data_IF_054013429482
#
_entry.id   IF_054013429482
#
_cell.length_a   1.000
_cell.length_b   1.000
_cell.length_c   1.000
_cell.angle_alpha   90.00
_cell.angle_beta   90.00
_cell.angle_gamma   90.00
#
_symmetry.space_group_name_H-M   'P 1'
#
loop_
_entity.id
_entity.type
_entity.pdbx_description
1 polymer ?
#
# COMPACT_ATOMS: atom_id res chain seq x y z
N UNK A 1 -2.50 18.57 3.73
CA UNK A 1 -2.74 17.62 4.47
C UNK A 1 -0.99 16.83 4.05
N UNK A 2 -0.08 16.21 4.54
CA UNK A 2 1.13 15.29 4.48
C UNK A 2 0.83 14.32 4.11
N UNK A 3 1.70 13.55 3.01
CA UNK A 3 2.12 11.77 3.14
C UNK A 3 1.74 11.39 4.68
N UNK A 4 2.30 11.68 5.66
CA UNK A 4 1.79 11.39 7.34
C UNK A 4 0.57 11.57 7.57
N UNK A 5 0.00 12.34 7.45
CA UNK A 5 -1.58 12.58 7.58
C UNK A 5 -2.41 10.82 7.02
N UNK A 6 -2.00 10.98 5.40
CA UNK A 6 -2.61 10.00 4.74
C UNK A 6 -2.57 8.61 5.06
N UNK A 7 -1.42 8.07 5.35
CA UNK A 7 -0.84 7.20 6.14
C UNK A 7 -1.14 6.55 7.46
N UNK A 8 -1.32 7.71 8.48
CA UNK A 8 -1.76 7.73 9.48
C UNK A 8 -3.37 7.03 9.58
N UNK A 9 -3.73 7.52 8.59
CA UNK A 9 -5.67 7.99 8.16
C UNK A 9 -5.65 6.09 7.87
N UNK A 10 -4.97 5.83 6.91
CA UNK A 10 -5.06 4.01 6.13
C UNK A 10 -4.51 3.15 7.05
N UNK A 11 -3.70 3.87 8.13
CA UNK A 11 -3.26 2.19 8.67
C UNK A 11 -4.44 2.55 10.44
N UNK A 12 -5.46 3.33 9.96
CA UNK A 12 -6.79 3.24 10.69
C UNK A 12 -7.13 2.21 10.63
N UNK A 13 -7.10 2.28 9.53
CA UNK A 13 -8.07 1.12 8.66
C UNK A 13 -7.65 -0.39 8.45
N UNK A 14 -5.95 -0.49 8.39
CA UNK A 14 -4.95 -1.79 8.34
C UNK A 14 -3.87 -1.13 8.98
N UNK A 15 -4.12 -1.21 10.24
CA UNK A 15 -2.46 -1.42 11.04
C UNK A 15 -1.66 -2.30 10.35
N UNK A 16 -0.27 -1.43 10.25
CA UNK A 16 1.01 -2.17 9.84
C UNK A 16 1.42 -3.40 10.86
N UNK A 17 1.17 -3.77 11.95
CA UNK A 17 1.11 -4.65 12.55
C UNK A 17 0.02 -5.94 12.04
N UNK A 18 -0.68 -5.28 11.74
CA UNK A 18 -1.71 -6.97 10.93
C UNK A 18 -0.75 -7.29 9.38
N UNK A 19 -0.11 -6.97 9.27
CA UNK A 19 0.86 -7.31 8.40
C UNK A 19 1.46 -8.53 8.50
N UNK A 20 1.71 -9.41 7.72
CA UNK A 20 2.37 -10.93 7.33
C UNK A 20 3.91 -10.78 7.90
N UNK A 21 4.97 -11.71 8.62
CA UNK A 21 6.11 -11.14 8.44
C UNK A 21 7.32 -11.02 7.45
N UNK A 22 6.68 -12.05 6.43
CA UNK A 22 7.20 -11.60 5.29
C UNK A 22 6.99 -10.64 4.53
N UNK A 23 6.15 -9.66 4.74
CA UNK A 23 5.43 -8.90 4.09
C UNK A 23 6.25 -7.10 3.92
N UNK A 24 5.97 -6.66 3.14
CA UNK A 24 6.91 -4.88 2.74
C UNK A 24 5.36 -4.16 2.81
N UNK A 25 4.65 -3.74 4.27
CA UNK A 25 3.75 -2.55 4.07
C UNK A 25 4.41 -1.69 4.34
N UNK A 26 3.45 -0.31 4.09
CA UNK A 26 3.99 1.37 4.62
C UNK A 26 4.11 2.00 3.29
N UNK A 27 5.12 3.23 3.66
CA UNK A 27 5.91 4.02 2.78
C UNK A 27 6.96 3.04 2.29
N UNK A 28 6.91 2.98 1.10
CA UNK A 28 8.18 2.07 0.11
C UNK A 28 8.71 3.12 -1.02
N UNK A 29 8.35 4.32 -0.79
CA UNK A 29 9.22 5.64 -1.92
C UNK A 29 8.76 6.91 -1.38
N UNK A 30 9.40 7.66 -1.33
CA UNK A 30 8.88 9.01 -0.75
C UNK A 30 9.22 9.33 0.63
N UNK A 31 8.79 10.67 1.25
CA UNK A 31 9.04 11.27 2.34
C UNK A 31 7.73 11.40 3.36
N UNK A 32 7.54 10.87 4.65
CA UNK A 32 6.29 11.30 4.98
C UNK A 32 5.78 13.04 5.09
N UNK A 33 6.75 13.67 5.11
CA UNK A 33 6.77 15.16 5.16
C UNK A 33 6.13 16.07 3.76
N UNK A 34 6.34 15.06 2.56
CA UNK A 34 5.82 15.35 1.36
C UNK A 34 4.28 15.82 1.36
N UNK A 35 3.80 17.23 0.97
CA UNK A 35 2.84 17.71 0.64
C UNK A 35 1.66 17.21 -0.15
N UNK A 36 0.53 16.08 0.14
CA UNK A 36 0.03 15.42 -0.96
C UNK A 36 -1.07 16.15 -1.77
N UNK A 37 -1.12 16.40 -3.24
CA UNK A 37 -1.34 17.06 -4.79
C UNK A 37 -2.74 16.05 -4.93
N UNK A 38 -2.10 14.75 -4.93
CA UNK A 38 -3.27 13.77 -5.54
C UNK A 38 -2.83 12.28 -4.96
N UNK A 39 -3.83 11.51 -5.10
CA UNK A 39 -3.73 10.14 -5.05
C UNK A 39 -4.85 9.23 -5.62
N UNK A 40 -3.48 8.31 -6.59
CA UNK A 40 -4.34 7.38 -7.09
C UNK A 40 -3.47 5.86 -6.58
N UNK A 41 -4.80 5.43 -6.50
CA UNK A 41 -5.12 4.19 -5.63
C UNK A 41 -5.12 2.91 -6.75
N UNK A 42 -4.16 1.54 -6.44
CA UNK A 42 -4.29 0.77 -7.46
C UNK A 42 -3.99 -0.49 -6.77
N UNK A 43 -4.29 -1.57 -7.42
CA UNK A 43 -3.81 -2.73 -7.21
C UNK A 43 -2.22 -2.93 -7.37
N UNK A 44 -1.53 -2.64 -8.48
CA UNK A 44 -0.05 -2.96 -9.14
C UNK A 44 0.49 -1.58 -9.65
N UNK A 45 1.87 -1.57 -8.70
CA UNK A 45 2.43 -0.27 -8.87
C UNK A 45 3.56 -0.33 -10.28
N UNK A 46 2.77 -0.46 -11.70
CA UNK A 46 3.22 -1.09 -13.10
C UNK A 46 3.72 0.86 -13.32
N UNK A 47 4.86 0.79 -13.97
CA UNK A 47 5.03 1.59 -14.70
C UNK A 47 4.26 2.54 -15.54
N UNK A 48 2.87 2.36 -16.27
CA UNK A 48 2.07 2.54 -16.68
C UNK A 48 1.42 2.97 -16.01
N UNK A 49 1.31 3.18 -14.69
CA UNK A 49 0.24 3.92 -13.61
C UNK A 49 0.89 4.57 -12.97
N UNK A 50 2.48 4.75 -12.40
CA UNK A 50 3.60 5.68 -12.65
C UNK A 50 2.75 7.06 -13.49
N UNK A 51 2.95 6.69 -15.26
CA UNK A 51 2.51 7.29 -15.77
C UNK A 51 1.32 7.97 -15.96
N UNK A 52 -0.20 7.32 -15.21
CA UNK A 52 -1.15 7.66 -15.19
C UNK A 52 -1.06 8.66 -13.47
N UNK A 53 -0.22 8.37 -12.52
CA UNK A 53 -0.68 9.53 -11.56
C UNK A 53 0.52 10.43 -12.52
N UNK A 54 1.40 10.91 -13.17
CA UNK A 54 1.89 12.12 -13.46
C UNK A 54 0.54 13.05 -14.54
N UNK A 55 -0.07 12.16 -15.21
CA UNK A 55 -1.27 12.76 -16.04
C UNK A 55 -1.96 13.31 -15.53
N UNK A 56 -2.26 12.57 -13.23
CA UNK A 56 -3.28 13.03 -13.21
C UNK A 56 -3.35 13.94 -12.16
N UNK A 57 -1.68 14.03 -12.26
CA UNK A 57 -1.02 15.27 -10.92
C UNK A 57 -1.20 14.67 -9.46
N UNK A 58 -1.08 13.26 -9.34
CA UNK A 58 -0.79 12.53 -8.48
C UNK A 58 0.39 12.47 -8.11
N UNK A 59 0.57 12.34 -6.82
CA UNK A 59 2.44 12.61 -6.52
C UNK A 59 2.19 11.55 -4.91
N UNK A 60 1.13 10.37 -4.57
CA UNK A 60 0.84 9.00 -3.49
C UNK A 60 -0.09 8.27 -4.90
N UNK A 61 0.78 7.39 -5.01
CA UNK A 61 0.38 5.72 -4.97
C UNK A 61 0.03 5.64 -3.75
N UNK A 62 -1.15 4.77 -3.39
CA UNK A 62 -1.69 3.39 -2.73
C UNK A 62 -1.51 2.38 -3.07
N UNK A 63 -0.98 1.36 -3.26
CA UNK A 63 -1.50 -0.06 -3.84
C UNK A 63 -1.33 -0.51 -2.67
N UNK A 64 -1.81 -2.41 -3.61
CA UNK A 64 -2.43 -3.18 -2.52
C UNK A 64 -0.92 -4.32 -2.72
N UNK A 65 -0.41 -4.19 -3.67
CA UNK A 65 0.57 -5.05 -3.97
C UNK A 65 1.73 -4.12 -3.74
N UNK A 66 2.92 -5.09 -2.79
CA UNK A 66 4.49 -3.45 -2.83
C UNK A 66 5.27 -4.05 -3.79
N UNK A 67 5.25 -2.86 -4.29
CA UNK A 67 6.35 -2.84 -5.68
C UNK A 67 7.89 -3.44 -5.31
N UNK A 68 8.06 -2.94 -4.20
CA UNK A 68 9.19 -3.88 -3.66
C UNK A 68 8.83 -4.96 -2.40
N UNK A 69 9.06 -5.87 -2.61
CA UNK A 69 8.79 -7.11 -2.02
C UNK A 69 9.75 -7.90 -1.32
N UNK A 70 11.22 -7.40 -2.10
CA UNK A 70 12.18 -8.19 -1.50
C UNK A 70 13.30 -6.91 -1.28
N UNK A 71 14.41 -6.98 -1.34
CA UNK A 71 15.39 -6.01 -1.11
C UNK A 71 16.39 -5.83 -2.30
N UNK A 72 16.04 -4.39 -2.55
CA UNK A 72 16.67 -4.07 -4.35
C UNK A 72 18.17 -4.35 -3.57
N UNK A 73 18.88 -4.58 -5.07
CA UNK A 73 20.40 -4.47 -4.85
C UNK A 73 21.58 -3.88 -5.78
N UNK A 74 20.12 -3.17 -6.45
CA UNK A 74 20.71 -2.43 -8.14
C UNK A 74 19.59 -1.64 -7.91
N UNK A 75 19.60 -0.31 -8.48
CA UNK A 75 18.61 0.41 -9.35
C UNK A 75 18.70 1.14 -10.26
N UNK A 76 18.88 0.81 -11.47
CA UNK A 76 19.32 0.91 -12.42
C UNK A 76 18.70 0.74 -13.92
N UNK A 77 17.30 0.67 -13.67
CA UNK A 77 15.99 -0.03 -14.58
C UNK A 77 16.02 -1.32 -15.52
N UNK A 78 17.18 -2.01 -14.79
CA UNK A 78 17.14 -3.31 -15.28
C UNK A 78 15.63 -4.24 -15.62
N UNK A 79 14.54 -3.76 -14.96
CA UNK A 79 13.61 -4.59 -14.81
C UNK A 79 12.15 -3.87 -14.49
N UNK A 80 11.02 -4.24 -14.26
CA UNK A 80 9.94 -3.53 -14.34
C UNK A 80 9.89 -2.86 -12.92
N UNK A 81 10.27 -3.46 -11.82
CA UNK A 81 10.43 -2.60 -10.71
C UNK A 81 11.28 -1.42 -10.63
N UNK A 82 12.83 -1.65 -11.12
CA UNK A 82 13.51 -1.16 -10.78
C UNK A 82 12.49 0.61 -11.64
N UNK A 83 12.75 0.48 -13.31
CA UNK A 83 12.32 1.14 -13.58
C UNK A 83 10.60 2.25 -13.12
N UNK A 84 9.83 1.57 -12.77
CA UNK A 84 8.71 1.86 -11.87
C UNK A 84 9.02 3.03 -10.94
N UNK A 85 9.76 2.20 -9.95
CA UNK A 85 10.61 3.28 -9.05
C UNK A 85 11.39 4.26 -9.50
N UNK A 86 12.66 4.31 -10.46
CA UNK A 86 13.18 5.27 -10.79
C UNK A 86 12.17 6.27 -11.18
N UNK A 87 11.19 5.55 -12.38
CA UNK A 87 10.15 7.05 -12.50
C UNK A 87 9.57 7.48 -11.60
N UNK A 88 8.67 7.07 -10.54
CA UNK A 88 8.19 7.44 -9.50
C UNK A 88 9.18 8.73 -8.74
N UNK A 89 10.21 8.13 -8.53
CA UNK A 89 11.11 9.12 -7.61
C UNK A 89 11.58 10.35 -8.50
N UNK A 90 11.79 10.00 -10.33
CA UNK A 90 12.42 11.18 -10.78
C UNK A 90 11.28 12.15 -11.36
N UNK A 91 9.88 11.81 -10.50
CA UNK A 91 8.38 12.48 -10.88
C UNK A 91 8.16 12.98 -9.35
N UNK A 92 8.63 12.73 -8.25
CA UNK A 92 7.83 13.11 -7.04
C UNK A 92 7.21 12.50 -6.76
N UNK A 93 6.88 11.20 -6.99
CA UNK A 93 5.82 10.70 -6.62
C UNK A 93 6.30 9.30 -5.52
N UNK A 94 5.40 9.46 -4.00
CA UNK A 94 5.51 8.68 -3.58
C UNK A 94 4.72 7.01 -3.62
N UNK A 95 5.41 5.86 -3.34
CA UNK A 95 4.43 5.06 -3.51
C UNK A 95 4.12 4.25 -1.32
N UNK A 96 2.79 4.11 -1.09
CA UNK A 96 2.54 3.45 -0.11
C UNK A 96 1.66 2.02 -0.19
N UNK A 97 2.25 1.14 0.85
CA UNK A 97 1.33 -0.21 0.53
C UNK A 97 0.71 -1.20 1.30
N UNK A 98 -0.67 -1.33 1.07
CA UNK A 98 -1.50 -1.92 2.17
C UNK A 98 -1.44 -3.32 2.24
N UNK A 99 -1.37 -4.41 1.15
CA UNK A 99 -0.94 -5.67 1.42
C UNK A 99 -1.77 -6.67 2.63
N UNK A 100 -0.81 -7.34 3.20
CA UNK A 100 -1.07 -8.08 4.09
C UNK A 100 -1.88 -7.22 5.12
N UNK A 101 -1.66 -6.32 5.25
CA UNK A 101 -2.23 -5.69 6.59
C UNK A 101 -3.80 -5.22 6.18
N UNK A 102 -4.18 -4.69 4.63
CA UNK A 102 -5.46 -4.57 4.55
C UNK A 102 -6.23 -6.26 3.98
N UNK A 103 -5.39 -7.26 4.31
CA UNK A 103 -6.24 -8.76 3.71
C UNK A 103 -6.54 -8.81 5.59
N UNK A 104 -6.04 -8.83 6.48
CA UNK A 104 -6.00 -9.05 7.46
C UNK A 104 -6.69 -7.77 8.63
N UNK A 105 -7.72 -7.00 8.09
CA UNK A 105 -8.25 -5.99 8.65
C UNK A 105 -9.59 -6.53 8.33
N UNK A 106 -10.59 -6.14 9.23
CA UNK A 106 -11.90 -6.48 9.43
C UNK A 106 -12.75 -5.31 8.90
N UNK A 107 -11.82 -4.47 7.80
CA UNK A 107 -12.49 -3.79 6.94
C UNK A 107 -12.26 -4.16 5.52
N UNK A 108 -11.17 -5.26 5.67
CA UNK A 108 -10.44 -5.41 4.19
C UNK A 108 -10.85 -5.96 3.43
N UNK A 109 -9.86 -6.95 2.17
CA UNK A 109 -9.81 -7.40 1.24
C UNK A 109 -11.29 -8.10 1.12
N UNK A 110 -11.14 -9.50 2.17
CA UNK A 110 -11.93 -10.43 2.60
C UNK A 110 -13.32 -10.20 3.09
N UNK A 111 -13.69 -9.07 3.53
CA UNK A 111 -14.48 -8.23 4.21
C UNK A 111 -15.25 -7.68 2.66
N UNK A 112 -14.97 -6.80 2.24
CA UNK A 112 -15.64 -6.57 0.98
C UNK A 112 -15.61 -7.50 0.06
N UNK A 113 -14.96 -8.74 -0.38
CA UNK A 113 -15.85 -9.71 -0.82
C UNK A 113 -16.61 -10.07 -0.20
N UNK A 114 -16.79 -10.35 0.74
CA UNK A 114 -17.98 -11.26 1.55
C UNK A 114 -19.29 -10.08 1.67
N UNK A 115 -19.20 -9.14 1.76
CA UNK A 115 -20.32 -7.68 1.50
C UNK A 115 -20.76 -8.03 -0.18
N UNK A 116 -19.88 -8.18 -1.59
CA UNK A 116 -20.10 -8.54 -2.63
C UNK A 116 -20.74 -9.62 -2.87
N UNK A 117 -20.24 -11.09 -2.13
CA UNK A 117 -21.30 -11.91 -1.90
C UNK A 117 -22.25 -12.33 -0.80
N UNK A 118 -22.73 -11.28 -0.64
CA UNK A 118 -24.10 -11.17 0.40
C UNK A 118 -23.99 -12.25 2.05
N UNK A 119 -22.37 -12.47 1.90
CA UNK A 119 -22.32 -13.54 3.00
C UNK A 119 -22.96 -13.25 4.49
N UNK A 120 -23.46 -13.76 5.30
CA UNK A 120 -23.68 -13.68 6.88
C UNK A 120 -22.90 -14.23 7.76
N UNK A 121 -23.24 -14.26 8.64
CA UNK A 121 -22.79 -14.67 10.26
C UNK A 121 -21.21 -14.98 9.89
N UNK A 122 -20.42 -14.11 9.75
CA UNK A 122 -18.70 -14.06 9.30
C UNK A 122 -17.78 -13.91 10.49
N UNK A 123 -16.78 -14.58 10.32
CA UNK A 123 -15.56 -14.78 11.18
C UNK A 123 -14.35 -14.68 10.56
N UNK A 124 -13.54 -14.24 11.11
CA UNK A 124 -11.68 -14.30 10.54
C UNK A 124 -12.10 -16.40 10.60
N UNK A 125 -11.30 -16.60 9.29
CA UNK A 125 -11.19 -17.90 8.85
C UNK A 125 -9.74 -18.76 9.68
N UNK A 126 -8.93 -17.73 9.90
CA UNK A 126 -7.60 -18.04 10.67
C UNK A 126 -6.88 -16.41 11.05
N UNK A 127 -7.05 -16.85 12.89
CA UNK A 127 -7.12 -16.03 13.62
C UNK A 127 -5.50 -15.81 13.90
N UNK A 128 -5.08 -14.80 13.86
CA UNK A 128 -3.39 -14.58 14.15
C UNK A 128 -3.28 -14.05 15.52
N UNK A 129 -2.20 -15.20 16.32
CA UNK A 129 -2.22 -15.13 17.29
C UNK A 129 -1.01 -13.46 17.81
N UNK A 130 -0.97 -13.17 18.58
CA UNK A 130 -0.05 -11.93 18.84
C UNK A 130 -0.45 -10.79 19.21
N UNK A 131 -1.84 -10.42 18.16
CA UNK A 131 -1.85 -9.20 17.74
C UNK A 131 -3.16 -8.32 18.95
N UNK A 132 -2.27 -8.73 20.40
CA UNK A 132 -3.20 -7.82 21.74
C UNK A 132 -2.26 -6.33 21.32
N UNK A 133 -3.51 -5.53 21.08
CA UNK A 133 -3.04 -3.90 21.22
C UNK A 133 -2.90 -3.67 22.70
N UNK A 134 -1.76 -3.70 23.27
CA UNK A 134 -1.50 -3.07 24.59
C UNK A 134 -2.32 -1.05 24.52
N UNK A 135 -3.68 -1.48 25.18
CA UNK A 135 -4.27 0.15 25.45
C UNK A 135 -3.87 0.72 26.73
#
# INVERSE_FOLDING_TARGET
MTIKDITNYLETIAPLHYAEDFDNTGLLVGEYTTVVTGILVTLDTLEAVVDEAIEQNCNLIVSFHPIIFSGLKKLNGKNYVEKAILKAIQNNIAIYSMHTALDNSSKGVAAAMADKLGLQNRSVLLPKSGLIKKL
#
